data_IF_927297347724
#
_entry.id   IF_927297347724
#
_cell.length_a   1.000
_cell.length_b   1.000
_cell.length_c   1.000
_cell.angle_alpha   90.00
_cell.angle_beta   90.00
_cell.angle_gamma   90.00
#
_symmetry.space_group_name_H-M   'P 1'
#
loop_
_entity.id
_entity.type
_entity.pdbx_description
1 polymer ?
#
# COMPACT_ATOMS: atom_id res chain seq x y z
N UNK A 1 20.33 -1.67 23.33
CA UNK A 1 19.05 -1.88 23.58
C UNK A 1 18.31 -0.54 23.62
N UNK A 2 18.11 -0.47 22.14
CA UNK A 2 16.75 0.94 21.85
C UNK A 2 15.80 0.64 22.93
N UNK A 3 15.78 1.55 23.70
CA UNK A 3 14.12 1.75 23.97
C UNK A 3 13.13 1.92 23.41
N UNK A 4 12.38 0.66 22.82
CA UNK A 4 11.07 0.78 22.05
C UNK A 4 10.45 2.14 22.18
N UNK A 5 10.39 2.86 21.61
CA UNK A 5 9.39 4.05 21.85
C UNK A 5 7.83 3.66 21.42
N UNK A 6 7.08 3.25 22.57
CA UNK A 6 5.81 3.05 22.77
C UNK A 6 5.09 4.25 21.78
N UNK A 7 4.90 3.76 20.47
CA UNK A 7 3.40 4.82 19.57
C UNK A 7 2.47 4.61 20.37
N UNK A 8 1.50 5.76 20.28
CA UNK A 8 0.07 5.95 20.57
C UNK A 8 -0.60 4.85 19.41
N UNK A 9 -1.48 4.12 20.00
CA UNK A 9 -2.56 3.19 19.07
C UNK A 9 -3.60 4.74 18.25
N UNK A 10 -3.37 3.91 17.16
CA UNK A 10 -4.65 4.53 16.06
C UNK A 10 -6.12 4.61 16.59
N UNK A 11 -6.55 5.65 16.68
CA UNK A 11 -8.09 5.44 16.87
C UNK A 11 -8.74 5.29 15.74
N UNK A 12 -8.43 5.37 14.86
CA UNK A 12 -9.31 4.40 13.78
C UNK A 12 -9.87 2.81 14.22
N UNK A 13 -8.63 2.30 14.98
CA UNK A 13 -8.95 0.82 15.58
C UNK A 13 -10.38 0.76 16.55
N UNK A 14 -10.08 1.89 17.13
CA UNK A 14 -12.02 1.88 18.49
C UNK A 14 -12.90 3.18 17.58
N UNK A 15 -12.45 3.52 16.39
CA UNK A 15 -13.39 4.59 15.60
C UNK A 15 -15.21 3.70 14.91
N UNK A 16 -15.75 4.27 15.30
CA UNK A 16 -17.26 3.53 14.87
C UNK A 16 -17.41 3.86 12.96
N UNK A 17 -18.49 3.53 12.94
CA UNK A 17 -18.04 2.83 11.03
C UNK A 17 -18.81 4.59 10.45
N UNK A 18 -19.28 5.40 11.34
CA UNK A 18 -19.52 7.22 11.17
C UNK A 18 -18.30 7.58 10.85
N UNK A 19 -17.24 7.63 11.81
CA UNK A 19 -16.47 8.24 12.32
C UNK A 19 -15.26 7.49 11.69
N UNK A 20 -15.00 6.48 10.80
CA UNK A 20 -14.14 5.74 9.50
C UNK A 20 -14.60 6.52 7.92
N UNK A 21 -16.29 6.64 7.82
CA UNK A 21 -16.42 7.47 7.04
C UNK A 21 -16.71 8.56 6.68
N UNK A 22 -16.14 9.43 7.68
CA UNK A 22 -16.16 10.92 7.99
C UNK A 22 -14.78 11.51 8.20
N UNK A 23 -14.00 10.17 8.42
CA UNK A 23 -12.42 10.46 8.81
C UNK A 23 -11.99 11.28 10.20
N UNK A 24 -13.56 11.52 10.80
CA UNK A 24 -13.47 12.28 11.82
C UNK A 24 -12.33 11.72 13.34
N UNK A 25 -11.78 10.60 13.57
CA UNK A 25 -10.68 10.32 13.78
C UNK A 25 -9.38 10.55 13.90
N UNK A 26 -9.40 11.53 12.69
CA UNK A 26 -7.82 12.00 12.42
C UNK A 26 -7.98 13.83 12.54
N UNK A 27 -9.00 14.33 13.09
CA UNK A 27 -9.22 15.34 14.03
C UNK A 27 -8.22 15.36 15.23
N UNK A 28 -8.08 14.69 15.80
CA UNK A 28 -7.36 14.56 17.18
C UNK A 28 -5.89 15.20 16.54
N UNK A 29 -5.45 14.55 15.49
CA UNK A 29 -3.83 15.02 14.99
C UNK A 29 -4.03 16.11 14.43
N UNK A 30 -5.33 16.99 14.24
CA UNK A 30 -4.86 18.43 13.76
C UNK A 30 -5.20 18.88 14.91
N UNK A 31 -5.38 19.20 15.83
CA UNK A 31 -5.74 19.58 17.09
C UNK A 31 -4.67 19.40 17.86
N UNK A 32 -4.00 18.15 17.92
CA UNK A 32 -2.42 18.12 18.36
C UNK A 32 -1.59 19.31 17.94
N UNK A 33 -1.50 19.30 16.22
CA UNK A 33 -1.17 20.06 15.56
C UNK A 33 -0.92 21.53 16.04
N UNK A 34 -2.57 21.98 16.32
CA UNK A 34 -2.66 23.23 16.37
C UNK A 34 -2.00 23.89 17.90
N UNK A 35 -2.50 22.71 18.68
CA UNK A 35 -1.80 23.20 19.76
C UNK A 35 -0.48 23.25 20.49
N UNK A 36 0.86 22.59 19.33
CA UNK A 36 1.79 22.21 19.72
C UNK A 36 2.99 22.69 18.74
N UNK A 37 1.99 23.52 17.74
CA UNK A 37 2.97 24.35 17.04
C UNK A 37 3.48 23.36 15.72
N UNK A 38 4.74 23.00 16.43
CA UNK A 38 5.29 21.44 15.70
C UNK A 38 4.72 19.88 16.10
N UNK A 39 4.81 19.47 15.42
CA UNK A 39 4.83 17.91 15.40
C UNK A 39 5.98 16.88 15.00
N UNK A 40 5.96 16.07 16.39
CA UNK A 40 7.14 15.55 16.51
C UNK A 40 7.21 13.43 15.76
N UNK A 41 7.61 12.89 15.49
CA UNK A 41 8.04 11.43 15.12
C UNK A 41 7.01 10.48 16.19
N UNK A 42 6.87 10.87 17.51
CA UNK A 42 6.20 10.72 18.64
C UNK A 42 4.97 10.81 19.16
N UNK A 43 4.46 11.52 18.44
CA UNK A 43 3.01 12.11 18.39
C UNK A 43 1.96 11.64 16.85
N UNK A 44 2.94 10.96 16.49
CA UNK A 44 2.39 10.23 14.95
C UNK A 44 1.66 8.89 15.71
N UNK A 45 0.79 8.11 14.98
CA UNK A 45 -0.18 7.22 15.79
C UNK A 45 1.02 6.16 14.97
N UNK A 46 0.85 4.46 15.83
CA UNK A 46 1.33 3.60 15.44
C UNK A 46 0.34 3.24 14.23
N UNK A 47 1.27 2.52 12.99
CA UNK A 47 1.03 1.79 12.16
C UNK A 47 -0.46 0.61 12.23
N UNK A 48 -1.48 0.42 11.81
CA UNK A 48 -2.36 -0.60 12.05
C UNK A 48 -1.76 -1.89 11.67
N UNK A 49 -1.66 -3.07 12.66
CA UNK A 49 -1.06 -4.55 12.45
C UNK A 49 -1.19 -4.95 11.35
N UNK A 50 -2.43 -4.55 10.55
CA UNK A 50 -2.30 -5.19 9.40
C UNK A 50 -2.16 -4.33 8.05
N UNK A 51 -0.94 -3.47 8.52
CA UNK A 51 -0.15 -2.35 7.25
C UNK A 51 1.32 -2.64 7.64
N UNK A 52 1.47 -3.40 8.64
CA UNK A 52 2.85 -3.86 9.11
C UNK A 52 3.63 -4.45 7.43
N UNK A 53 4.76 -4.17 7.64
CA UNK A 53 5.70 -4.35 6.50
C UNK A 53 6.05 -5.88 6.22
N UNK A 54 6.23 -6.85 7.81
CA UNK A 54 6.70 -8.18 7.92
C UNK A 54 5.02 -9.03 7.27
N UNK A 55 4.51 -9.07 7.67
CA UNK A 55 2.79 -9.41 7.72
C UNK A 55 2.76 -9.37 6.00
N UNK A 56 2.64 -7.92 5.05
CA UNK A 56 2.10 -7.99 4.57
C UNK A 56 3.33 -8.40 3.31
N UNK A 57 4.86 -8.13 3.92
CA UNK A 57 6.01 -9.04 2.51
C UNK A 57 5.70 -10.77 2.70
N UNK A 58 5.14 -11.02 4.08
CA UNK A 58 4.95 -12.37 4.21
C UNK A 58 3.42 -13.33 3.44
N UNK A 59 2.35 -12.52 4.28
CA UNK A 59 1.49 -12.55 2.85
C UNK A 59 1.43 -12.79 1.17
N UNK A 60 2.28 -11.74 0.07
CA UNK A 60 2.99 -11.99 -0.87
C UNK A 60 3.65 -12.67 -1.22
N UNK A 61 4.56 -13.24 -0.29
CA UNK A 61 5.34 -13.95 -0.52
C UNK A 61 4.55 -15.90 -0.55
N UNK A 62 4.12 -16.03 0.39
CA UNK A 62 3.58 -17.07 0.20
C UNK A 62 2.14 -17.48 -0.37
N UNK A 63 1.22 -16.05 -1.34
CA UNK A 63 0.81 -15.87 -2.00
C UNK A 63 1.88 -16.32 -3.73
N UNK A 64 3.26 -16.26 -3.56
CA UNK A 64 3.96 -16.16 -4.85
C UNK A 64 4.01 -17.43 -4.92
N UNK A 65 4.13 -18.59 -3.46
CA UNK A 65 4.66 -19.64 -3.91
C UNK A 65 3.61 -20.68 -4.10
N UNK A 66 1.82 -20.23 -3.35
CA UNK A 66 0.90 -20.56 -4.06
C UNK A 66 0.55 -20.76 -5.49
N UNK A 67 0.81 -19.61 -5.95
CA UNK A 67 0.85 -19.23 -7.34
C UNK A 67 1.80 -20.02 -8.19
N UNK A 68 3.47 -20.06 -7.46
CA UNK A 68 3.94 -21.03 -8.83
C UNK A 68 3.70 -22.41 -8.56
N UNK A 69 3.11 -23.08 -7.80
CA UNK A 69 2.62 -24.36 -7.07
C UNK A 69 1.52 -24.85 -8.16
N UNK A 70 0.70 -24.07 -8.38
CA UNK A 70 -0.61 -23.84 -9.17
C UNK A 70 -0.77 -23.63 -10.61
N UNK A 71 0.23 -22.78 -10.81
CA UNK A 71 0.56 -22.46 -12.19
C UNK A 71 2.04 -22.61 -12.63
N UNK A 72 2.57 -23.69 -12.44
CA UNK A 72 3.88 -23.66 -12.54
C UNK A 72 4.91 -23.44 -14.35
N UNK A 73 3.49 -23.37 -15.01
CA UNK A 73 3.80 -22.93 -16.49
C UNK A 73 4.01 -21.73 -16.86
N UNK A 74 3.05 -20.54 -16.03
CA UNK A 74 2.78 -19.53 -16.31
C UNK A 74 2.69 -18.67 -15.08
N UNK A 75 3.49 -18.85 -14.23
CA UNK A 75 3.29 -17.90 -12.89
C UNK A 75 3.33 -16.06 -13.18
N UNK A 76 2.14 -15.24 -12.07
CA UNK A 76 2.05 -14.43 -12.56
C UNK A 76 1.86 -13.53 -11.36
N UNK A 77 2.78 -12.82 -11.03
CA UNK A 77 2.95 -11.57 -9.47
C UNK A 77 2.26 -10.97 -9.30
N UNK A 78 1.07 -10.30 -10.54
CA UNK A 78 0.27 -9.49 -10.49
C UNK A 78 -1.15 -10.31 -9.50
N UNK A 79 -1.28 -11.47 -9.87
CA UNK A 79 -2.50 -12.46 -9.84
C UNK A 79 -2.22 -13.01 -7.95
N UNK A 80 -0.88 -12.94 -7.62
CA UNK A 80 -0.27 -12.98 -6.78
C UNK A 80 -0.93 -12.10 -5.39
N UNK A 81 -0.17 -10.67 -5.98
CA UNK A 81 -1.01 -9.81 -5.43
C UNK A 81 -2.19 -9.03 -5.58
N UNK A 82 -2.82 -9.81 -6.14
CA UNK A 82 -4.46 -9.17 -6.35
C UNK A 82 -4.94 -10.34 -4.88
N UNK A 83 -4.50 -11.40 -4.66
CA UNK A 83 -5.26 -12.21 -3.80
C UNK A 83 -4.30 -11.67 -2.40
N UNK A 84 -3.66 -10.91 -2.59
CA UNK A 84 -3.45 -10.48 -1.14
C UNK A 84 -3.94 -9.36 -0.71
N UNK A 85 -4.58 -8.53 -1.67
CA UNK A 85 -5.34 -7.29 -1.27
C UNK A 85 -6.47 -7.79 -1.11
N UNK A 86 -6.79 -8.56 -2.62
CA UNK A 86 -8.49 -8.98 -2.52
C UNK A 86 -8.90 -9.36 -1.05
N UNK A 87 -8.43 -9.93 -0.06
CA UNK A 87 -9.36 -10.84 0.99
C UNK A 87 -10.18 -9.88 2.36
N UNK A 88 -9.98 -8.33 1.65
CA UNK A 88 -10.63 -7.17 2.76
C UNK A 88 -12.05 -7.17 1.78
N UNK A 89 -13.13 -7.22 2.24
CA UNK A 89 -14.12 -6.52 1.96
C UNK A 89 -14.19 -5.01 1.91
N UNK A 90 -13.87 -4.19 1.31
CA UNK A 90 -14.21 -2.63 1.28
C UNK A 90 -14.86 -2.07 0.32
N UNK A 91 -15.74 -3.27 -0.64
CA UNK A 91 -16.49 -2.87 -1.55
C UNK A 91 -17.89 -1.97 -0.67
N UNK A 92 -18.02 -2.78 0.45
CA UNK A 92 -19.72 -1.50 1.21
C UNK A 92 -19.39 0.03 1.14
N UNK A 93 -18.24 0.59 1.40
CA UNK A 93 -17.99 1.75 1.52
C UNK A 93 -17.37 2.50 0.11
N UNK A 94 -17.59 2.27 -0.83
CA UNK A 94 -17.29 3.07 -2.16
C UNK A 94 -18.01 4.01 -2.88
N UNK A 95 -19.10 4.21 -2.08
CA UNK A 95 -20.13 4.95 -2.67
C UNK A 95 -19.99 6.50 -2.53
N UNK A 96 -18.62 6.66 -1.31
CA UNK A 96 -18.40 7.89 -1.76
C UNK A 96 -16.97 8.43 -2.11
N UNK A 97 -16.89 9.57 -2.88
CA UNK A 97 -15.61 10.00 -3.54
C UNK A 97 -14.41 10.40 -2.48
N UNK A 98 -14.13 10.44 -1.97
CA UNK A 98 -13.15 10.54 -0.35
C UNK A 98 -12.65 9.23 0.00
N UNK A 99 -13.65 8.24 0.36
CA UNK A 99 -13.65 6.31 1.00
C UNK A 99 -13.10 6.07 -0.36
N UNK A 100 -13.20 6.13 -1.79
CA UNK A 100 -12.62 5.51 -2.94
C UNK A 100 -11.21 5.81 -3.30
N UNK A 101 -10.90 6.78 -2.66
CA UNK A 101 -9.51 7.75 -2.70
C UNK A 101 -8.68 7.40 -1.60
N UNK A 102 -8.94 7.25 -0.80
CA UNK A 102 -8.50 6.55 0.86
C UNK A 102 -8.02 5.54 0.52
N UNK A 103 -9.07 4.59 0.26
CA UNK A 103 -8.82 3.37 -0.50
C UNK A 103 -7.55 3.06 -1.17
N UNK A 104 -7.44 3.64 -2.02
CA UNK A 104 -6.59 3.51 -3.70
C UNK A 104 -5.21 4.04 -2.86
N UNK A 105 -5.45 4.94 -2.06
CA UNK A 105 -4.02 5.08 -1.32
C UNK A 105 -3.19 4.35 -0.16
N UNK A 106 -4.44 3.46 0.26
CA UNK A 106 -4.01 2.63 1.34
C UNK A 106 -3.29 1.21 1.01
N UNK A 107 -4.25 1.04 -0.65
CA UNK A 107 -3.94 -0.06 -1.50
C UNK A 107 -2.42 0.09 -1.68
N UNK A 108 -1.75 1.61 -2.60
CA UNK A 108 -0.61 1.67 -3.55
C UNK A 108 0.52 1.84 -2.31
N UNK A 109 0.01 2.09 -0.55
CA UNK A 109 0.73 1.75 0.19
C UNK A 109 1.25 0.27 0.61
N UNK A 110 0.18 -0.30 0.76
CA UNK A 110 0.39 -1.85 0.91
C UNK A 110 1.36 -2.14 0.04
N UNK A 111 0.78 -2.22 -1.70
CA UNK A 111 1.86 -2.87 -2.48
C UNK A 111 3.30 -2.48 -2.28
N UNK A 112 3.18 -1.07 -2.72
CA UNK A 112 4.73 -1.11 -2.25
C UNK A 112 5.53 -1.26 -1.15
N UNK A 113 4.88 -1.68 -0.35
CA UNK A 113 6.24 -2.25 1.22
C UNK A 113 5.86 -3.24 1.30
N UNK A 114 4.97 -4.22 0.26
CA UNK A 114 5.05 -5.71 0.22
C UNK A 114 5.89 -5.56 -0.51
N UNK A 115 5.85 -5.16 -1.47
CA UNK A 115 7.38 -5.42 -3.17
C UNK A 115 8.69 -5.08 -2.58
N UNK A 116 8.81 -4.13 -1.71
CA UNK A 116 10.04 -3.79 -1.31
C UNK A 116 10.58 -4.70 -0.60
N UNK A 117 9.72 -5.30 0.55
CA UNK A 117 10.01 -6.32 1.26
C UNK A 117 10.18 -7.67 0.83
N UNK A 118 9.56 -8.05 -0.73
CA UNK A 118 9.93 -9.20 -1.31
C UNK A 118 11.26 -9.06 -1.89
N UNK A 119 11.22 -7.64 -2.25
CA UNK A 119 12.77 -7.17 -3.30
C UNK A 119 13.80 -7.81 -2.07
N UNK A 120 13.91 -7.15 -1.54
CA UNK A 120 14.98 -7.19 -0.32
C UNK A 120 15.06 -8.46 0.28
N UNK A 121 14.17 -9.11 0.98
CA UNK A 121 14.27 -10.41 1.16
C UNK A 121 14.92 -11.40 0.12
N UNK A 122 14.84 -11.10 -1.53
CA UNK A 122 15.27 -11.78 -2.68
C UNK A 122 16.67 -11.49 -3.25
N UNK A 123 16.96 -9.93 -2.43
CA UNK A 123 18.40 -9.90 -2.87
C UNK A 123 19.76 -10.41 -1.80
N UNK A 124 18.95 -10.42 -0.53
CA UNK A 124 19.53 -11.06 0.49
C UNK A 124 19.87 -12.71 0.25
N UNK A 125 18.77 -12.88 -0.64
CA UNK A 125 19.30 -14.72 -1.02
C UNK A 125 19.51 -15.03 -2.01
N UNK A 126 19.95 -13.73 -2.98
CA UNK A 126 21.18 -14.11 -4.46
C UNK A 126 22.31 -14.30 -4.32
N UNK A 127 22.37 -15.06 -5.10
CA UNK A 127 24.39 -15.48 -5.21
C UNK A 127 25.46 -14.43 -5.33
N UNK A 128 26.53 -14.35 -4.94
CA UNK A 128 27.48 -13.38 -5.00
C UNK A 128 27.40 -12.89 -6.22
N UNK A 129 27.85 -13.67 -7.46
CA UNK A 129 27.85 -13.82 -9.24
C UNK A 129 26.72 -12.58 -9.39
N UNK A 130 25.82 -12.80 -9.23
CA UNK A 130 24.58 -12.33 -9.66
C UNK A 130 23.98 -10.78 -9.09
N UNK A 131 24.89 -10.78 -7.81
CA UNK A 131 24.89 -9.12 -6.96
C UNK A 131 26.27 -8.48 -7.37
N UNK A 132 27.41 -8.98 -8.17
CA UNK A 132 28.05 -8.29 -8.69
C UNK A 132 27.52 -7.27 -9.96
N UNK A 133 26.87 -7.94 -10.65
CA UNK A 133 26.00 -7.71 -11.92
C UNK A 133 25.01 -6.26 -11.45
N UNK A 134 24.58 -6.10 -10.17
CA UNK A 134 23.91 -5.07 -9.59
C UNK A 134 24.16 -3.69 -9.17
N UNK A 135 24.62 -2.75 -9.98
CA UNK A 135 25.69 -2.07 -8.45
C UNK A 135 24.36 -1.71 -7.27
N UNK A 136 25.00 -0.92 -6.76
CA UNK A 136 24.15 -0.56 -4.87
C UNK A 136 23.47 0.42 -5.52
N UNK A 137 24.28 1.70 -6.92
CA UNK A 137 22.98 2.68 -6.98
C UNK A 137 21.93 2.42 -8.07
N UNK A 138 21.76 0.86 -8.54
CA UNK A 138 20.64 0.83 -9.33
C UNK A 138 19.77 0.04 -8.21
N UNK A 139 20.00 -0.31 -7.03
CA UNK A 139 19.13 -1.23 -5.91
C UNK A 139 18.75 0.49 -5.38
N UNK A 140 19.41 1.30 -4.73
CA UNK A 140 18.41 2.20 -4.51
C UNK A 140 17.71 3.39 -5.04
N UNK A 141 18.25 3.11 -6.67
CA UNK A 141 17.20 4.16 -7.36
C UNK A 141 15.84 2.73 -7.56
N UNK A 142 15.66 1.77 -7.82
CA UNK A 142 14.86 1.02 -7.85
C UNK A 142 13.78 0.86 -6.48
N UNK A 143 14.63 1.30 -5.42
CA UNK A 143 13.81 1.63 -3.91
C UNK A 143 13.34 3.01 -3.98
N UNK A 144 14.00 4.35 -4.99
CA UNK A 144 13.41 5.39 -4.27
C UNK A 144 12.46 5.33 -5.54
N UNK A 145 12.89 5.86 -6.56
CA UNK A 145 12.27 5.94 -7.99
C UNK A 145 10.85 4.79 -8.44
N UNK A 146 11.27 3.95 -8.56
CA UNK A 146 9.98 2.87 -9.15
C UNK A 146 8.96 3.01 -8.15
N UNK A 147 9.05 2.63 -7.02
CA UNK A 147 8.47 2.64 -5.31
C UNK A 147 7.83 3.75 -5.48
N UNK A 148 7.54 5.36 -5.77
CA UNK A 148 6.58 6.42 -6.34
C UNK A 148 6.02 6.17 -7.45
N UNK A 149 6.36 5.43 -8.68
CA UNK A 149 5.95 5.07 -10.15
C UNK A 149 4.89 4.21 -9.47
N UNK A 150 5.01 3.18 -8.48
CA UNK A 150 4.11 2.26 -8.33
C UNK A 150 2.83 2.42 -7.79
N UNK A 151 2.87 3.91 -6.79
CA UNK A 151 1.72 3.97 -6.34
C UNK A 151 1.18 4.82 -7.31
N UNK A 152 1.47 6.43 -8.04
CA UNK A 152 0.99 7.05 -9.05
C UNK A 152 0.39 6.18 -10.13
N UNK A 153 0.98 5.21 -10.45
CA UNK A 153 0.83 4.17 -11.46
C UNK A 153 -0.64 3.53 -11.64
N UNK A 154 -0.90 2.96 -10.33
CA UNK A 154 -2.17 2.53 -9.73
C UNK A 154 -3.05 3.49 -9.84
N UNK A 155 -2.86 4.88 -9.32
CA UNK A 155 -3.98 5.97 -9.52
C UNK A 155 -3.75 6.23 -11.13
N UNK A 156 -2.98 6.46 -11.70
CA UNK A 156 -3.22 6.73 -13.27
C UNK A 156 -4.09 5.91 -14.19
N UNK A 157 -4.43 4.59 -13.40
CA UNK A 157 -4.88 3.39 -14.62
C UNK A 157 -6.77 3.86 -14.07
N UNK A 158 -7.07 4.01 -12.83
CA UNK A 158 -8.24 4.67 -12.26
C UNK A 158 -8.75 5.83 -13.15
N UNK A 159 -7.84 6.72 -13.32
CA UNK A 159 -8.48 8.07 -14.23
C UNK A 159 -8.52 7.43 -16.12
N UNK A 160 -7.54 6.74 -16.33
CA UNK A 160 -7.60 5.80 -17.55
C UNK A 160 -9.03 5.43 -17.79
N UNK A 161 -9.58 4.81 -17.03
CA UNK A 161 -10.84 3.68 -17.02
C UNK A 161 -12.01 4.82 -16.93
N UNK A 162 -11.87 5.92 -16.01
CA UNK A 162 -13.06 6.56 -16.06
C UNK A 162 -12.95 7.70 -17.33
N UNK A 163 -12.11 8.32 -17.66
CA UNK A 163 -12.23 8.97 -18.86
C UNK A 163 -12.79 8.10 -19.96
N UNK A 164 -11.69 6.64 -20.28
CA UNK A 164 -12.30 5.92 -21.69
C UNK A 164 -14.11 6.02 -21.61
N UNK A 165 -14.69 5.46 -20.23
CA UNK A 165 -15.73 5.58 -20.20
C UNK A 165 -17.22 6.64 -20.62
N UNK A 166 -16.29 8.00 -19.68
CA UNK A 166 -17.11 8.92 -20.09
C UNK A 166 -16.81 9.41 -21.57
N UNK A 167 -15.99 9.35 -22.26
CA UNK A 167 -15.73 9.58 -23.63
C UNK A 167 -16.59 8.44 -24.06
N UNK A 168 -16.70 7.41 -24.22
CA UNK A 168 -17.74 6.35 -24.72
C UNK A 168 -19.05 6.85 -24.82
N UNK A 169 -19.33 7.57 -23.50
CA UNK A 169 -20.60 7.84 -23.22
C UNK A 169 -21.33 8.95 -23.85
N UNK A 170 -20.41 9.90 -23.76
CA UNK A 170 -20.55 11.28 -24.25
C UNK A 170 -20.52 11.32 -25.77
N UNK A 171 -19.82 9.99 -26.63
CA UNK A 171 -19.96 9.73 -28.10
C UNK A 171 -21.21 9.08 -28.26
N UNK A 172 -22.09 8.67 -27.49
CA UNK A 172 -23.45 7.39 -27.67
C UNK A 172 -24.74 8.31 -27.27
N UNK A 173 -24.48 9.98 -26.61
CA UNK A 173 -25.69 10.38 -26.54
C UNK A 173 -25.38 11.73 -27.36
N UNK A 174 -24.25 11.98 -28.62
CA UNK A 174 -24.96 12.89 -29.51
C UNK A 174 -24.63 11.65 -30.90
#
# INVERSE_FOLDING_TARGET
MTSQQQFKSSPFLFANIWSRIFHSWISQLFDTSHRQKTLYLTDLYDLLPEYESIKLTENLENNWFDEIKHHPRKPNLFRATIRTIRSKPFLLGSLLIPQFYFSIYTYGMQMRVAYHGLVYRKILRLSSRSLTTISSGEIVNIFSNDACQIEMTIHSINFLWIALKAKFTTSSIL
#
